data_IF_280046379415
#
_entry.id   IF_280046379415
#
_cell.length_a   1.000
_cell.length_b   1.000
_cell.length_c   1.000
_cell.angle_alpha   90.00
_cell.angle_beta   90.00
_cell.angle_gamma   90.00
#
_symmetry.space_group_name_H-M   'P 1'
#
loop_
_entity.id
_entity.type
_entity.pdbx_description
1 polymer ?
#
# COMPACT_ATOMS: atom_id res chain seq x y z
N UNK A 1 23.45 -61.42 43.40
CA UNK A 1 24.49 -61.22 42.33
C UNK A 1 23.99 -61.93 40.74
N UNK A 2 23.70 -60.71 39.53
CA UNK A 2 24.23 -59.94 38.90
C UNK A 2 24.29 -60.60 37.69
N UNK A 3 23.40 -60.22 36.58
CA UNK A 3 23.81 -60.16 35.38
C UNK A 3 22.78 -60.11 34.65
N UNK A 4 21.85 -58.73 34.00
CA UNK A 4 21.34 -58.41 32.77
C UNK A 4 22.08 -57.36 31.78
N UNK A 5 22.13 -57.99 30.65
CA UNK A 5 21.96 -57.15 29.27
C UNK A 5 22.82 -56.12 29.00
N UNK A 6 23.92 -56.48 28.12
CA UNK A 6 25.02 -55.94 27.23
C UNK A 6 23.80 -55.60 26.18
N UNK A 7 23.54 -54.72 25.37
CA UNK A 7 23.54 -54.22 23.82
C UNK A 7 22.52 -53.04 23.53
N UNK A 8 23.40 -51.76 23.60
CA UNK A 8 22.60 -50.26 22.92
C UNK A 8 23.59 -49.63 21.80
N UNK A 9 23.33 -49.95 20.61
CA UNK A 9 22.90 -48.81 19.51
C UNK A 9 24.24 -47.98 19.48
N UNK A 10 25.27 -48.21 18.31
CA UNK A 10 25.72 -47.18 17.38
C UNK A 10 24.50 -46.29 16.79
N UNK A 11 24.86 -44.99 16.54
CA UNK A 11 24.61 -44.10 15.44
C UNK A 11 24.24 -42.94 15.95
N UNK A 12 24.93 -42.00 15.56
CA UNK A 12 25.08 -40.28 15.09
C UNK A 12 25.77 -39.89 14.53
N UNK A 13 27.04 -39.54 13.67
CA UNK A 13 27.47 -39.13 13.15
C UNK A 13 26.96 -38.12 12.01
N UNK A 14 26.93 -36.81 12.80
CA UNK A 14 26.69 -35.75 11.85
C UNK A 14 26.59 -34.36 12.97
N UNK A 15 27.50 -33.75 13.17
CA UNK A 15 28.26 -32.36 13.71
C UNK A 15 27.77 -31.83 12.43
N UNK A 16 27.05 -31.18 11.29
CA UNK A 16 27.19 -29.47 10.80
C UNK A 16 28.27 -28.68 11.72
N UNK A 17 28.90 -28.27 11.32
CA UNK A 17 29.88 -27.26 11.91
C UNK A 17 28.64 -25.83 12.26
N UNK A 18 28.10 -25.68 13.32
CA UNK A 18 27.51 -24.17 13.48
C UNK A 18 28.49 -23.13 13.36
N UNK A 19 28.37 -22.54 12.12
CA UNK A 19 29.28 -21.37 11.84
C UNK A 19 29.63 -20.52 13.16
N UNK A 20 30.42 -19.96 14.14
CA UNK A 20 30.80 -19.34 14.75
C UNK A 20 29.70 -18.13 14.76
N UNK A 21 28.71 -17.95 16.07
CA UNK A 21 28.05 -16.42 15.92
C UNK A 21 28.90 -15.54 16.21
N UNK A 22 29.02 -14.94 14.73
CA UNK A 22 29.37 -13.08 15.16
C UNK A 22 28.69 -12.27 15.49
N UNK A 23 28.82 -11.61 16.95
CA UNK A 23 28.73 -10.69 17.74
C UNK A 23 28.21 -9.28 16.38
N UNK A 24 27.66 -9.09 16.71
CA UNK A 24 27.57 -7.40 16.04
C UNK A 24 27.16 -6.33 17.00
N UNK A 25 27.34 -5.18 17.01
CA UNK A 25 26.50 -4.25 17.62
C UNK A 25 25.10 -3.74 16.44
N UNK A 26 24.62 -3.10 17.21
CA UNK A 26 23.38 -2.67 16.74
C UNK A 26 23.07 -1.95 15.39
N UNK A 27 24.17 -0.84 15.25
CA UNK A 27 24.58 0.06 13.98
C UNK A 27 25.17 -1.02 12.71
N UNK A 28 26.17 -1.96 13.57
CA UNK A 28 26.25 -3.15 12.77
C UNK A 28 25.46 -3.94 11.78
N UNK A 29 24.65 -4.34 12.45
CA UNK A 29 23.00 -5.08 12.31
C UNK A 29 22.26 -4.57 11.79
N UNK A 30 22.09 -3.33 12.01
CA UNK A 30 21.11 -2.11 11.18
C UNK A 30 21.54 -2.13 9.50
N UNK A 31 23.21 -1.79 9.72
CA UNK A 31 23.78 -1.86 8.48
C UNK A 31 24.06 -2.79 7.26
N UNK A 32 23.87 -3.97 8.20
CA UNK A 32 23.67 -5.37 7.31
C UNK A 32 22.62 -5.83 6.23
N UNK A 33 21.22 -5.05 7.16
CA UNK A 33 20.02 -5.89 6.96
C UNK A 33 19.81 -4.69 6.29
N UNK A 34 19.90 -3.69 6.29
CA UNK A 34 18.93 -2.74 5.57
C UNK A 34 18.87 -2.75 3.97
N UNK A 35 17.90 -2.08 3.41
CA UNK A 35 16.77 -2.42 3.70
C UNK A 35 15.93 -3.99 3.41
N UNK A 36 15.18 -3.97 4.13
CA UNK A 36 14.18 -5.36 4.42
C UNK A 36 13.17 -5.53 3.42
N UNK A 37 13.04 -7.03 3.26
CA UNK A 37 11.32 -7.39 2.90
C UNK A 37 11.09 -8.68 3.24
N UNK A 38 9.44 -8.36 3.45
CA UNK A 38 8.86 -9.32 3.97
C UNK A 38 8.05 -10.07 2.44
N UNK A 39 8.20 -11.67 3.10
CA UNK A 39 7.28 -13.00 2.11
C UNK A 39 5.71 -13.33 2.72
N UNK A 40 5.58 -12.09 3.07
CA UNK A 40 3.74 -11.98 3.55
C UNK A 40 3.06 -13.09 2.41
N UNK A 41 1.69 -13.73 3.25
CA UNK A 41 1.02 -14.76 2.86
C UNK A 41 1.00 -15.65 2.24
N UNK A 42 2.41 -16.66 2.34
CA UNK A 42 3.51 -17.57 1.81
C UNK A 42 3.23 -18.92 2.83
N UNK A 43 3.84 -18.37 4.22
CA UNK A 43 4.49 -19.65 5.04
C UNK A 43 3.11 -19.17 6.41
N UNK A 44 2.62 -18.05 6.32
CA UNK A 44 1.45 -17.66 6.83
C UNK A 44 0.21 -17.53 6.31
N UNK A 45 -0.13 -18.16 5.22
CA UNK A 45 -1.73 -18.72 4.62
C UNK A 45 -1.96 -19.42 5.32
N UNK A 46 -3.39 -19.32 6.14
CA UNK A 46 -4.23 -20.71 6.22
C UNK A 46 -4.93 -21.07 4.83
N UNK A 47 -5.28 -22.21 4.63
CA UNK A 47 -4.31 -23.69 5.87
C UNK A 47 -3.18 -23.61 5.59
N UNK A 48 -2.30 -23.64 4.44
CA UNK A 48 -1.37 -23.77 4.18
C UNK A 48 -0.92 -23.42 3.32
N UNK A 49 0.52 -23.18 2.64
CA UNK A 49 1.17 -21.87 1.59
C UNK A 49 0.92 -22.70 0.33
N UNK A 50 0.27 -22.07 -0.30
CA UNK A 50 -0.82 -21.85 -1.54
C UNK A 50 -1.77 -21.81 -1.62
N UNK A 51 -2.44 -21.12 -0.32
CA UNK A 51 -3.93 -21.49 -0.10
C UNK A 51 -4.04 -19.99 0.14
N UNK A 52 -3.25 -18.68 -0.58
CA UNK A 52 -3.55 -17.43 -0.29
C UNK A 52 -3.17 -17.06 -1.43
N UNK A 53 -1.60 -17.14 -1.56
CA UNK A 53 -1.09 -17.18 -2.95
C UNK A 53 0.15 -18.07 -3.41
N UNK A 54 0.29 -18.04 -4.81
CA UNK A 54 1.36 -19.13 -5.52
C UNK A 54 2.54 -19.31 -4.26
N UNK A 55 2.84 -20.64 -3.81
CA UNK A 55 3.79 -20.68 -3.34
C UNK A 55 5.59 -20.05 -3.67
N UNK A 56 6.58 -20.21 -3.00
CA UNK A 56 7.25 -19.47 -2.85
C UNK A 56 8.48 -20.16 -3.71
N UNK A 57 9.19 -18.74 -5.01
CA UNK A 57 10.10 -20.09 -5.58
C UNK A 57 11.15 -19.79 -5.56
N UNK A 58 12.46 -20.51 -5.70
CA UNK A 58 14.35 -19.84 -5.33
C UNK A 58 14.42 -19.00 -5.89
N UNK A 59 13.78 -18.20 -6.80
CA UNK A 59 14.23 -17.41 -7.72
C UNK A 59 13.70 -15.64 -7.75
N UNK A 60 12.48 -16.03 -6.49
CA UNK A 60 12.44 -14.75 -5.65
C UNK A 60 13.27 -14.73 -5.23
N UNK A 61 13.68 -15.00 -4.40
CA UNK A 61 15.07 -14.65 -3.56
C UNK A 61 16.48 -14.03 -3.74
N UNK A 62 16.79 -14.79 -4.97
CA UNK A 62 17.49 -13.92 -6.11
C UNK A 62 17.21 -13.05 -6.64
N UNK A 63 16.03 -12.60 -6.91
CA UNK A 63 15.74 -11.42 -7.55
C UNK A 63 15.71 -10.41 -6.38
N UNK A 64 14.86 -10.54 -5.49
CA UNK A 64 15.23 -9.43 -4.15
C UNK A 64 16.16 -9.24 -3.60
N UNK A 65 17.53 -9.96 -3.66
CA UNK A 65 18.43 -9.98 -3.24
C UNK A 65 19.07 -9.03 -4.83
N UNK A 66 18.66 -9.20 -5.71
CA UNK A 66 19.63 -8.40 -7.03
C UNK A 66 19.16 -7.13 -7.19
N UNK A 67 17.41 -6.99 -6.26
CA UNK A 67 17.34 -5.44 -6.60
C UNK A 67 17.36 -4.73 -5.66
N UNK A 68 18.34 -5.19 -4.40
CA UNK A 68 19.34 -4.42 -3.48
C UNK A 68 18.71 -4.62 -2.29
N UNK A 69 17.60 -5.63 -1.78
CA UNK A 69 16.91 -6.16 -0.36
C UNK A 69 18.14 -6.68 0.07
N UNK A 70 18.07 -6.66 1.33
CA UNK A 70 19.68 -7.54 2.65
C UNK A 70 19.43 -8.09 3.26
N UNK A 71 17.77 -7.89 3.75
CA UNK A 71 16.87 -8.98 4.66
C UNK A 71 15.87 -9.40 3.91
N UNK A 72 15.15 -10.65 4.60
CA UNK A 72 13.91 -11.14 4.20
C UNK A 72 13.03 -11.20 5.80
N UNK A 73 12.29 -11.13 6.03
CA UNK A 73 11.35 -11.46 6.96
C UNK A 73 10.38 -12.89 6.45
N UNK A 74 10.41 -13.74 7.20
CA UNK A 74 9.19 -14.70 6.58
C UNK A 74 8.50 -15.13 7.68
N UNK A 75 7.37 -14.45 7.49
CA UNK A 75 6.61 -14.71 8.33
C UNK A 75 5.14 -16.27 8.38
N UNK A 76 5.48 -16.75 9.55
CA UNK A 76 4.95 -18.07 9.60
C UNK A 76 3.54 -18.01 10.51
N UNK A 77 2.88 -18.34 9.87
CA UNK A 77 1.44 -18.75 11.02
C UNK A 77 1.49 -19.95 11.60
N UNK A 78 1.81 -19.94 12.94
CA UNK A 78 1.68 -21.23 14.04
C UNK A 78 0.44 -22.07 14.09
N UNK A 79 -0.30 -21.33 14.48
CA UNK A 79 -1.63 -21.58 15.29
C UNK A 79 -2.13 -22.89 16.02
N UNK A 80 -0.85 -23.53 16.33
CA UNK A 80 -0.84 -24.50 17.12
C UNK A 80 0.46 -24.33 18.55
N UNK A 81 0.11 -22.99 18.73
CA UNK A 81 1.01 -22.37 19.85
C UNK A 81 0.29 -21.88 21.32
N UNK A 82 -0.75 -22.48 20.96
CA UNK A 82 -2.09 -21.89 22.15
C UNK A 82 -1.16 -22.93 23.76
N UNK A 83 -0.45 -22.54 24.62
CA UNK A 83 -0.31 -23.34 25.42
C UNK A 83 -1.26 -24.19 26.35
N UNK A 84 -2.44 -24.18 26.51
CA UNK A 84 -3.46 -25.25 26.66
C UNK A 84 -4.70 -25.16 25.40
N UNK A 85 -5.23 -26.35 24.93
CA UNK A 85 -6.36 -26.33 24.49
C UNK A 85 -7.51 -25.87 25.34
N UNK A 86 -8.60 -26.31 25.79
CA UNK A 86 -10.34 -26.40 26.14
C UNK A 86 -9.51 -27.15 27.18
N UNK A 87 -10.55 -26.64 28.57
CA UNK A 87 -11.23 -25.92 28.11
C UNK A 87 -10.39 -24.47 27.85
N UNK A 88 -9.22 -23.94 28.44
CA UNK A 88 -8.80 -22.76 29.07
C UNK A 88 -8.39 -22.01 27.85
N UNK A 89 -7.66 -22.06 26.65
CA UNK A 89 -7.70 -21.18 25.73
C UNK A 89 -6.26 -20.20 25.81
N UNK A 90 -5.14 -20.90 26.79
CA UNK A 90 -4.66 -19.28 27.78
C UNK A 90 -3.72 -18.33 27.19
N UNK A 91 -4.05 -17.30 26.72
CA UNK A 91 -2.98 -16.52 26.19
C UNK A 91 -2.20 -15.62 27.85
N UNK A 92 -1.55 -15.31 27.09
CA UNK A 92 -0.14 -14.95 28.70
C UNK A 92 -0.77 -13.90 29.38
N UNK A 93 -1.12 -13.72 30.61
CA UNK A 93 -2.00 -13.01 31.66
C UNK A 93 -0.58 -11.57 31.40
N UNK A 94 0.79 -11.73 31.95
CA UNK A 94 1.34 -11.03 31.34
C UNK A 94 2.12 -9.96 30.90
N UNK A 95 1.20 -10.70 29.11
CA UNK A 95 1.38 -9.78 28.00
C UNK A 95 -0.13 -9.18 28.11
N UNK A 96 -0.87 -9.77 28.34
CA UNK A 96 -2.33 -8.40 28.35
C UNK A 96 -2.64 -7.65 29.56
N UNK A 97 -2.01 -7.41 30.66
CA UNK A 97 -1.92 -6.64 31.69
C UNK A 97 -1.24 -5.26 30.76
N UNK A 98 0.27 -5.41 30.04
CA UNK A 98 0.70 -4.47 30.21
C UNK A 98 0.34 -3.57 29.18
N UNK A 99 -0.43 -4.45 28.17
CA UNK A 99 -1.61 -3.71 26.79
C UNK A 99 -2.25 -2.56 27.69
N UNK A 100 -3.07 -2.94 28.23
CA UNK A 100 -4.06 -2.19 29.30
C UNK A 100 -3.75 -0.92 29.91
N UNK A 101 -2.26 -1.14 30.29
CA UNK A 101 -1.57 0.00 31.28
C UNK A 101 -1.44 1.09 30.01
N UNK A 102 -0.39 0.65 28.77
CA UNK A 102 0.01 1.65 28.05
C UNK A 102 -1.19 2.44 27.53
N UNK A 103 -2.30 1.84 26.77
CA UNK A 103 -3.75 2.57 26.21
C UNK A 103 -3.91 3.17 27.28
N UNK A 104 -4.06 3.12 28.52
CA UNK A 104 -5.07 4.30 29.45
C UNK A 104 -4.28 5.25 30.10
N UNK A 105 -3.32 4.80 29.67
CA UNK A 105 -1.86 5.95 30.11
C UNK A 105 -2.30 6.74 29.14
N UNK A 106 -2.14 7.08 27.77
CA UNK A 106 -2.17 7.42 26.30
C UNK A 106 -3.60 8.68 26.48
N UNK A 107 -5.07 7.85 27.17
CA UNK A 107 -5.98 8.04 27.03
C UNK A 107 -6.29 9.07 27.98
N UNK A 108 -5.56 9.22 28.99
CA UNK A 108 -5.98 9.84 30.29
C UNK A 108 -5.18 11.39 30.71
N UNK A 109 -4.42 11.43 29.23
CA UNK A 109 -3.95 13.21 29.19
C UNK A 109 -4.42 13.68 27.82
N UNK A 110 -5.59 13.27 27.56
CA UNK A 110 -6.75 14.11 26.84
C UNK A 110 -6.12 14.49 25.35
N UNK A 111 -4.84 13.41 24.59
CA UNK A 111 -4.47 13.85 23.61
C UNK A 111 -5.58 12.51 22.40
N UNK A 112 -6.18 13.87 20.91
CA UNK A 112 -5.95 12.77 19.67
C UNK A 112 -6.11 14.37 18.90
N UNK A 113 -5.25 14.68 17.46
CA UNK A 113 -5.88 14.82 16.36
C UNK A 113 -4.88 15.07 15.28
N UNK A 114 -5.39 14.68 14.16
CA UNK A 114 -4.94 15.00 13.15
C UNK A 114 -5.19 15.60 11.97
N UNK A 115 -3.76 15.99 10.96
CA UNK A 115 -4.29 16.64 9.61
C UNK A 115 -2.37 17.08 9.12
N UNK A 116 -2.20 16.31 7.74
CA UNK A 116 -1.68 16.37 6.74
C UNK A 116 -0.27 16.65 6.48
N UNK A 117 0.37 16.57 5.62
CA UNK A 117 1.82 16.19 4.87
C UNK A 117 3.00 16.84 5.35
N UNK A 118 3.39 17.63 6.68
CA UNK A 118 4.09 17.48 7.17
C UNK A 118 3.87 18.04 9.07
N UNK A 119 2.42 17.51 9.40
CA UNK A 119 2.52 17.19 10.67
C UNK A 119 2.48 16.04 10.52
N UNK A 120 2.61 14.82 9.38
CA UNK A 120 2.21 13.51 9.41
C UNK A 120 3.60 12.98 9.45
N UNK A 121 4.69 14.22 8.80
CA UNK A 121 6.11 13.53 8.80
C UNK A 121 6.38 13.38 10.28
N UNK A 122 5.97 15.08 11.06
CA UNK A 122 6.48 15.12 12.24
C UNK A 122 5.66 14.38 13.50
N UNK A 123 4.49 13.70 13.03
CA UNK A 123 3.82 12.55 13.65
C UNK A 123 4.14 10.82 13.71
N UNK A 124 4.78 10.48 12.18
CA UNK A 124 5.56 9.73 11.89
C UNK A 124 6.92 9.47 12.74
N UNK A 125 7.68 10.58 12.77
CA UNK A 125 8.63 10.92 13.49
C UNK A 125 8.35 10.67 15.40
N UNK A 126 7.21 11.32 15.55
CA UNK A 126 6.99 11.37 17.22
C UNK A 126 6.39 10.14 17.86
N UNK A 127 6.37 8.93 16.45
CA UNK A 127 5.80 7.74 16.89
C UNK A 127 7.41 7.00 17.05
N UNK A 128 8.05 7.02 16.24
CA UNK A 128 9.49 6.33 15.71
C UNK A 128 10.03 6.37 16.79
N UNK A 129 10.11 8.14 17.26
CA UNK A 129 11.45 8.44 18.15
C UNK A 129 11.75 7.97 18.93
N UNK A 130 10.45 7.85 20.17
CA UNK A 130 10.34 7.27 21.64
C UNK A 130 10.66 5.40 21.53
N UNK A 131 10.30 5.16 20.17
CA UNK A 131 10.98 3.86 20.42
C UNK A 131 12.14 3.48 20.35
N UNK A 132 13.08 4.22 19.58
CA UNK A 132 14.12 4.33 19.24
C UNK A 132 15.33 4.55 21.06
N UNK A 133 14.67 6.03 21.55
CA UNK A 133 14.95 6.19 22.55
C UNK A 133 15.06 5.40 23.95
N UNK A 134 14.06 3.90 23.91
CA UNK A 134 13.90 3.22 24.81
C UNK A 134 14.35 1.97 24.81
N UNK A 135 15.28 1.45 23.58
CA UNK A 135 16.35 0.34 23.61
C UNK A 135 17.35 0.51 23.05
N UNK A 136 18.07 -0.12 23.38
CA UNK A 136 19.83 -0.41 23.57
C UNK A 136 20.53 -1.64 22.17
N UNK A 137 19.07 -2.10 22.31
CA UNK A 137 19.26 -3.18 21.01
C UNK A 137 18.90 -2.65 20.05
N UNK A 138 19.24 -3.82 18.47
CA UNK A 138 18.91 -3.18 16.99
C UNK A 138 17.18 -3.38 17.31
N UNK A 139 16.80 -2.76 16.42
CA UNK A 139 15.06 -2.60 16.35
C UNK A 139 14.97 -2.81 14.93
N UNK A 140 13.51 -3.51 15.01
CA UNK A 140 13.26 -3.97 13.48
C UNK A 140 11.72 -3.72 13.40
N UNK A 141 10.99 -2.99 12.36
CA UNK A 141 10.03 -2.69 12.17
C UNK A 141 9.30 -3.88 11.08
N UNK A 142 9.18 -4.77 12.17
CA UNK A 142 8.69 -6.18 11.10
C UNK A 142 7.59 -6.48 10.23
N UNK A 143 6.97 -4.90 9.96
CA UNK A 143 6.01 -4.68 8.56
C UNK A 143 5.65 -3.17 8.87
N UNK A 144 5.68 -2.63 7.83
CA UNK A 144 5.20 -1.88 6.89
C UNK A 144 5.07 -1.69 5.68
N UNK A 145 3.75 -1.46 5.01
CA UNK A 145 3.41 -0.97 3.82
C UNK A 145 1.95 0.04 3.80
N UNK A 146 1.94 0.58 2.50
CA UNK A 146 0.54 0.55 2.22
C UNK A 146 -0.36 -0.45 1.27
N UNK A 147 -1.11 -0.21 0.82
CA UNK A 147 -2.11 -1.21 -0.03
C UNK A 147 -2.24 -0.78 -1.67
N UNK A 148 -1.65 -2.13 -2.42
CA UNK A 148 -1.82 -1.56 -3.77
C UNK A 148 -1.36 -0.21 -4.97
N UNK A 149 -0.45 0.41 -5.00
CA UNK A 149 -0.35 2.08 -5.24
C UNK A 149 -0.79 1.83 -6.70
N UNK A 150 -1.45 2.81 -7.48
CA UNK A 150 -2.26 2.96 -8.24
C UNK A 150 -3.82 2.34 -8.58
N UNK A 151 -3.99 1.52 -7.26
CA UNK A 151 -5.35 0.40 -7.70
C UNK A 151 -6.09 1.17 -6.40
N UNK A 152 -5.49 0.50 -5.22
CA UNK A 152 -6.02 0.97 -3.73
C UNK A 152 -6.29 2.45 -3.63
N UNK A 153 -4.18 2.51 -3.47
CA UNK A 153 -4.29 3.99 -3.40
C UNK A 153 -3.10 4.70 -4.43
N UNK A 154 -3.71 6.05 -4.34
CA UNK A 154 -3.41 7.20 -5.25
C UNK A 154 -1.86 7.34 -5.50
N UNK A 155 -0.94 6.78 -6.32
CA UNK A 155 0.20 6.53 -6.56
C UNK A 155 1.47 7.64 -5.87
N UNK A 156 1.13 9.12 -5.73
CA UNK A 156 2.00 9.97 -5.61
C UNK A 156 1.69 9.70 -3.60
N UNK A 157 0.86 9.75 -3.43
CA UNK A 157 0.46 9.33 -1.71
C UNK A 157 1.13 8.56 -1.37
N UNK A 158 1.21 7.13 -2.15
CA UNK A 158 2.16 5.81 -2.14
C UNK A 158 3.14 6.24 -1.44
N UNK A 159 3.94 6.89 -2.70
CA UNK A 159 5.32 7.47 -2.83
C UNK A 159 5.95 8.32 -1.67
N UNK A 160 4.60 9.29 -1.49
CA UNK A 160 5.20 10.01 -0.28
C UNK A 160 5.44 8.99 0.93
N UNK A 161 4.55 8.22 1.29
CA UNK A 161 4.61 7.53 2.82
C UNK A 161 5.55 6.63 2.46
N UNK A 162 5.59 5.89 1.08
CA UNK A 162 7.23 5.24 1.83
C UNK A 162 8.10 5.64 1.32
N UNK A 163 8.45 7.28 1.06
CA UNK A 163 9.71 7.69 1.43
C UNK A 163 9.70 8.44 2.68
N UNK A 164 8.44 8.85 3.50
CA UNK A 164 8.80 9.38 4.77
C UNK A 164 9.07 8.24 5.51
N UNK A 165 8.09 7.30 5.53
CA UNK A 165 8.16 6.51 6.63
C UNK A 165 9.84 5.67 6.38
N UNK A 166 9.82 4.99 5.64
CA UNK A 166 11.05 4.51 5.29
C UNK A 166 12.32 5.86 5.75
N UNK A 167 12.23 6.85 5.41
CA UNK A 167 13.37 7.44 5.89
C UNK A 167 13.56 7.96 7.41
N UNK A 168 12.74 8.31 8.01
CA UNK A 168 12.95 7.87 9.38
C UNK A 168 12.71 6.90 9.72
N UNK A 169 12.69 5.51 9.84
CA UNK A 169 12.93 4.28 10.45
C UNK A 169 14.23 4.22 10.18
N UNK A 170 14.85 4.84 9.59
CA UNK A 170 16.67 4.65 8.92
C UNK A 170 17.42 5.88 9.79
N UNK A 171 16.74 6.93 10.21
CA UNK A 171 17.12 7.91 10.51
C UNK A 171 17.30 7.49 12.17
N UNK A 172 16.23 6.52 12.14
CA UNK A 172 16.53 6.09 14.21
C UNK A 172 16.96 4.97 14.35
N UNK A 173 18.01 4.84 12.72
CA UNK A 173 18.93 2.94 13.09
C UNK A 173 17.35 2.05 13.06
N UNK A 174 16.29 2.01 12.65
CA UNK A 174 15.33 0.57 12.79
C UNK A 174 15.56 0.40 11.19
N UNK A 175 15.36 -0.62 11.03
CA UNK A 175 15.47 -1.59 10.00
C UNK A 175 14.39 -1.78 9.87
N UNK A 176 13.74 -1.43 8.53
CA UNK A 176 12.25 -1.50 7.61
C UNK A 176 11.91 -2.60 7.01
N UNK A 177 11.16 -3.60 7.32
CA UNK A 177 10.36 -4.83 6.46
C UNK A 177 9.58 -4.15 5.57
N UNK A 178 9.27 -4.23 4.64
CA UNK A 178 8.24 -3.98 3.22
C UNK A 178 7.70 -5.23 3.26
N UNK A 179 6.57 -5.08 4.08
CA UNK A 179 5.13 -6.06 3.80
C UNK A 179 4.94 -6.17 2.12
N UNK A 180 4.81 -7.26 1.81
CA UNK A 180 4.97 -7.89 0.62
C UNK A 180 3.73 -9.23 0.19
N UNK A 181 2.72 -8.73 0.35
CA UNK A 181 1.71 -10.48 0.27
C UNK A 181 1.58 -10.65 -0.74
N UNK A 182 2.22 -10.75 -2.25
CA UNK A 182 2.57 -11.03 -3.29
C UNK A 182 1.72 -10.45 -4.39
N UNK A 183 0.51 -10.31 -3.78
CA UNK A 183 -0.52 -9.51 -4.93
C UNK A 183 -0.44 -8.28 -5.26
N UNK A 184 0.27 -7.22 -4.06
CA UNK A 184 -0.01 -6.13 -4.04
C UNK A 184 1.49 -5.49 -5.20
N UNK A 185 2.87 -5.83 -4.71
CA UNK A 185 4.12 -5.51 -5.08
C UNK A 185 4.80 -6.25 -6.29
N UNK A 186 5.70 -7.35 -5.61
CA UNK A 186 6.14 -8.49 -5.81
C UNK A 186 5.47 -9.45 -6.95
N UNK A 187 5.78 -9.32 -8.53
CA UNK A 187 4.46 -10.76 -8.79
C UNK A 187 5.59 -11.90 -9.02
N UNK A 188 5.12 -12.62 -8.14
CA UNK A 188 5.83 -13.93 -7.68
C UNK A 188 6.12 -14.75 -9.21
N UNK A 189 4.81 -14.67 -10.21
CA UNK A 189 4.64 -15.86 -10.97
C UNK A 189 5.98 -14.62 -12.40
N UNK A 190 5.56 -13.76 -12.14
CA UNK A 190 6.57 -13.37 -13.35
C UNK A 190 7.97 -12.47 -13.15
N UNK A 191 8.19 -12.38 -11.59
CA UNK A 191 9.71 -12.08 -11.28
C UNK A 191 9.75 -10.25 -11.32
N UNK A 192 8.40 -9.91 -11.58
CA UNK A 192 8.65 -8.44 -11.43
C UNK A 192 8.16 -7.47 -10.57
N UNK A 193 8.39 -6.56 -10.39
CA UNK A 193 7.50 -5.28 -9.47
C UNK A 193 6.43 -5.12 -10.58
N UNK A 194 5.28 -4.93 -9.55
CA UNK A 194 4.21 -3.95 -10.27
C UNK A 194 4.02 -2.88 -10.11
N UNK A 195 4.73 -1.89 -8.72
CA UNK A 195 5.10 -0.71 -9.25
C UNK A 195 6.68 -0.56 -8.94
N UNK A 196 7.36 -0.36 -9.89
CA UNK A 196 8.91 -0.13 -10.04
C UNK A 196 9.38 1.32 -9.29
N UNK A 197 8.52 2.33 -9.11
CA UNK A 197 8.74 3.27 -8.48
C UNK A 197 8.87 3.53 -7.28
N UNK A 198 7.73 2.79 -6.32
CA UNK A 198 7.77 2.49 -5.05
C UNK A 198 8.74 1.66 -4.73
N UNK A 199 9.67 0.76 -5.34
CA UNK A 199 10.66 0.18 -5.23
C UNK A 199 11.91 0.53 -5.55
N UNK A 200 11.95 1.19 -6.34
CA UNK A 200 13.17 2.54 -6.98
C UNK A 200 13.28 3.39 -5.32
N UNK A 201 12.03 4.12 -5.01
CA UNK A 201 12.02 5.14 -4.08
C UNK A 201 12.53 4.64 -2.82
N UNK A 202 12.35 3.37 -2.16
CA UNK A 202 12.58 2.32 -1.02
C UNK A 202 14.33 2.03 -1.12
N UNK A 203 14.83 1.77 -2.58
CA UNK A 203 16.24 1.69 -2.61
C UNK A 203 17.04 2.58 -2.63
N UNK A 204 16.46 3.53 -3.08
CA UNK A 204 17.37 5.00 -2.88
C UNK A 204 17.90 5.52 -2.11
N UNK A 205 16.55 5.76 -0.83
CA UNK A 205 16.60 5.71 1.11
C UNK A 205 17.74 4.54 1.32
N UNK A 206 17.79 3.64 1.00
CA UNK A 206 18.86 2.84 1.67
C UNK A 206 20.35 3.37 1.09
N UNK A 207 20.26 3.65 -0.15
CA UNK A 207 21.48 4.66 -0.42
C UNK A 207 21.49 6.10 -0.12
N UNK A 208 21.11 6.23 1.32
CA UNK A 208 21.32 7.86 1.44
C UNK A 208 20.37 8.72 0.80
N UNK A 209 20.23 8.62 -0.17
CA UNK A 209 19.44 9.71 -0.84
C UNK A 209 18.12 10.49 -0.76
N UNK A 210 17.61 11.18 -0.93
CA UNK A 210 16.24 11.96 -0.72
C UNK A 210 15.97 11.64 -1.91
N UNK A 211 14.47 11.25 -2.58
CA UNK A 211 14.03 11.48 -3.15
C UNK A 211 12.51 12.25 -3.67
N UNK A 212 12.47 13.35 -4.16
CA UNK A 212 11.54 13.75 -5.35
C UNK A 212 10.33 13.19 -5.36
N UNK A 213 9.10 13.21 -5.17
CA UNK A 213 7.78 12.57 -5.57
C UNK A 213 6.79 13.93 -6.27
N UNK A 214 5.73 13.55 -6.81
CA UNK A 214 4.16 14.15 -7.08
C UNK A 214 3.84 14.51 -5.73
N UNK A 215 3.01 15.94 -5.89
CA UNK A 215 2.29 16.15 -4.63
C UNK A 215 0.77 15.16 -4.54
N UNK A 216 0.09 14.49 -4.08
CA UNK A 216 -1.02 13.54 -4.36
C UNK A 216 -1.89 13.96 -4.92
N UNK A 217 -2.58 13.38 -5.94
CA UNK A 217 -3.27 13.37 -6.88
C UNK A 217 -2.53 13.63 -8.44
N UNK A 218 -1.15 13.58 -8.10
CA UNK A 218 -0.16 14.10 -9.55
C UNK A 218 0.61 12.61 -9.97
N UNK A 219 0.66 11.58 -9.59
CA UNK A 219 0.74 10.38 -9.68
C UNK A 219 0.58 9.65 -11.10
N UNK A 220 -0.89 10.36 -11.61
CA UNK A 220 -1.17 10.40 -12.99
C UNK A 220 -1.84 11.24 -13.72
N UNK A 221 -0.99 11.65 -14.80
CA UNK A 221 -1.96 12.48 -15.56
C UNK A 221 -3.12 12.58 -15.82
N UNK A 222 -4.18 13.03 -15.94
CA UNK A 222 -5.77 12.03 -15.84
C UNK A 222 -6.29 13.57 -17.08
N UNK A 223 -6.21 12.95 -18.08
CA UNK A 223 -6.78 13.46 -19.54
C UNK A 223 -8.75 13.69 -19.62
N UNK A 224 -9.56 14.52 -19.75
CA UNK A 224 -11.23 14.43 -19.38
C UNK A 224 -10.99 14.48 -20.91
N UNK A 225 -12.01 13.50 -21.41
CA UNK A 225 -12.23 13.41 -22.80
C UNK A 225 -12.92 14.69 -23.09
N UNK A 226 -12.96 14.82 -24.29
CA UNK A 226 -13.78 16.83 -24.74
C UNK A 226 -12.83 17.56 -23.72
N UNK A 227 -11.60 17.57 -22.98
CA UNK A 227 -11.06 18.98 -22.55
C UNK A 227 -10.02 18.86 -22.85
N UNK A 228 -9.56 20.12 -23.42
CA UNK A 228 -8.33 20.76 -24.18
C UNK A 228 -6.68 20.74 -22.73
N UNK A 229 -7.48 21.24 -21.46
CA UNK A 229 -6.70 21.95 -20.78
C UNK A 229 -5.74 20.34 -20.12
N UNK A 230 -4.90 20.52 -20.13
CA UNK A 230 -3.82 19.77 -19.33
C UNK A 230 -3.76 20.45 -17.91
N UNK A 231 -3.81 19.65 -17.26
CA UNK A 231 -3.45 20.18 -15.44
C UNK A 231 -1.73 19.78 -15.57
N UNK A 232 -1.07 20.74 -14.84
CA UNK A 232 0.19 20.70 -14.70
C UNK A 232 0.59 19.35 -13.71
N UNK A 233 1.76 19.03 -13.58
CA UNK A 233 2.23 17.59 -12.42
C UNK A 233 3.30 18.59 -11.28
N UNK A 234 2.58 19.03 -10.21
CA UNK A 234 3.47 19.52 -9.22
C UNK A 234 4.35 18.53 -8.30
N UNK A 235 5.58 18.91 -8.31
CA UNK A 235 6.43 18.34 -7.35
C UNK A 235 6.71 18.35 -5.95
N UNK A 236 7.32 17.72 -5.43
CA UNK A 236 7.99 17.93 -4.25
C UNK A 236 9.49 17.65 -4.78
N UNK A 237 10.02 18.53 -4.71
CA UNK A 237 11.83 18.34 -5.57
C UNK A 237 12.69 18.08 -3.84
N UNK A 238 12.11 18.49 -2.46
CA UNK A 238 13.11 17.82 -1.52
C UNK A 238 14.22 18.14 -2.26
N UNK A 239 14.80 19.30 -2.20
CA UNK A 239 16.18 19.75 -2.59
C UNK A 239 17.28 19.41 -3.93
N UNK A 240 16.18 18.34 -4.72
CA UNK A 240 16.56 17.64 -6.21
C UNK A 240 16.30 18.90 -7.11
N UNK A 241 16.53 18.48 -8.26
CA UNK A 241 16.57 19.21 -9.45
C UNK A 241 15.99 18.34 -10.49
N UNK A 242 14.85 18.88 -10.93
CA UNK A 242 14.52 18.39 -12.54
C UNK A 242 15.60 18.18 -13.56
N UNK A 243 16.58 16.67 -14.26
CA UNK A 243 16.96 16.87 -14.92
C UNK A 243 16.90 16.62 -16.48
N UNK A 244 15.32 16.08 -16.74
CA UNK A 244 14.91 15.51 -17.56
C UNK A 244 13.07 14.59 -17.50
N UNK A 245 12.52 14.78 -18.90
CA UNK A 245 11.19 13.57 -18.95
C UNK A 245 12.20 12.95 -20.19
N UNK A 246 11.68 11.82 -19.64
CA UNK A 246 11.57 10.68 -21.44
C UNK A 246 10.79 10.05 -21.32
N UNK A 247 10.45 9.12 -22.44
CA UNK A 247 9.64 8.13 -22.83
C UNK A 247 9.74 6.73 -21.74
N UNK A 248 9.35 5.92 -22.06
CA UNK A 248 9.58 4.70 -21.52
C UNK A 248 10.63 4.00 -21.93
N UNK A 249 11.30 4.10 -23.06
CA UNK A 249 12.02 3.95 -24.30
C UNK A 249 13.56 4.36 -23.92
N UNK A 250 13.60 5.41 -23.20
CA UNK A 250 14.66 6.37 -22.72
C UNK A 250 14.74 7.45 -23.45
N UNK A 251 13.53 7.73 -24.51
CA UNK A 251 13.77 9.15 -25.78
C UNK A 251 13.53 10.23 -24.71
N UNK A 252 14.74 11.20 -24.59
CA UNK A 252 14.20 12.30 -23.86
C UNK A 252 13.44 13.42 -24.72
N UNK A 253 12.18 13.73 -23.82
CA UNK A 253 11.74 14.80 -24.22
C UNK A 253 12.00 16.02 -24.36
N UNK A 254 11.52 17.04 -25.14
CA UNK A 254 12.21 18.55 -25.27
C UNK A 254 11.37 19.61 -24.78
N UNK A 255 12.02 19.83 -23.54
CA UNK A 255 10.93 21.41 -22.70
C UNK A 255 10.88 22.51 -23.97
N UNK A 256 10.06 22.80 -23.96
CA UNK A 256 9.36 24.02 -24.37
C UNK A 256 8.56 23.37 -26.10
N UNK A 257 8.99 22.09 -26.16
CA UNK A 257 7.90 21.57 -27.21
C UNK A 257 6.97 20.80 -26.76
N UNK A 258 7.93 19.76 -26.11
CA UNK A 258 6.75 17.90 -25.40
C UNK A 258 6.66 18.44 -23.65
N UNK A 259 7.18 19.41 -23.35
CA UNK A 259 6.46 19.81 -22.06
C UNK A 259 7.18 21.26 -21.69
N UNK A 260 6.48 21.90 -20.65
CA UNK A 260 6.97 23.36 -19.99
C UNK A 260 7.25 23.04 -18.68
N UNK A 261 8.11 23.87 -17.87
CA UNK A 261 8.33 23.50 -16.85
C UNK A 261 7.53 24.87 -16.10
N UNK A 262 6.72 24.67 -14.93
CA UNK A 262 6.08 25.65 -14.33
C UNK A 262 6.33 25.70 -12.64
N UNK A 263 6.24 26.91 -12.33
CA UNK A 263 6.96 27.54 -10.85
C UNK A 263 5.98 27.99 -10.41
N UNK A 264 4.56 28.11 -10.93
CA UNK A 264 2.99 28.57 -10.12
C UNK A 264 2.37 27.93 -10.23
N UNK A 265 1.30 27.59 -9.81
CA UNK A 265 1.03 27.86 -7.94
C UNK A 265 2.50 26.94 -7.29
N UNK A 266 2.85 25.72 -7.73
CA UNK A 266 3.72 25.22 -7.12
C UNK A 266 4.66 24.40 -8.47
N UNK A 267 6.11 24.67 -7.92
CA UNK A 267 6.63 23.58 -9.10
C UNK A 267 6.45 22.52 -9.70
N UNK A 268 6.97 22.33 -10.93
CA UNK A 268 6.24 21.20 -11.43
C UNK A 268 6.54 21.03 -13.22
N UNK A 269 5.81 20.58 -13.94
CA UNK A 269 5.50 20.45 -15.47
C UNK A 269 4.14 20.31 -15.91
N UNK A 270 4.46 20.66 -16.84
CA UNK A 270 3.06 20.42 -18.12
C UNK A 270 3.57 19.94 -19.30
N UNK A 271 2.67 18.94 -19.83
CA UNK A 271 2.58 18.46 -21.18
C UNK A 271 2.06 18.97 -21.96
N UNK A 272 2.84 19.46 -23.29
CA UNK A 272 2.19 19.87 -23.97
C UNK A 272 0.94 18.81 -24.86
N UNK A 273 0.16 19.82 -25.15
CA UNK A 273 -1.25 19.45 -26.32
C UNK A 273 -0.44 18.40 -27.11
N UNK A 274 0.78 19.05 -27.91
CA UNK A 274 1.08 18.20 -29.06
C UNK A 274 1.83 16.67 -28.93
N UNK A 275 2.81 16.62 -27.64
CA UNK A 275 2.64 15.46 -26.93
C UNK A 275 1.65 14.45 -26.19
N UNK A 276 0.57 15.02 -25.75
CA UNK A 276 -0.07 14.53 -25.61
C UNK A 276 -1.42 13.41 -26.94
N UNK A 277 -1.42 14.55 -27.93
CA UNK A 277 -1.38 14.03 -29.16
C UNK A 277 -0.94 12.96 -29.74
N UNK A 278 0.44 12.61 -29.73
CA UNK A 278 1.20 12.00 -30.39
C UNK A 278 0.82 10.72 -29.59
N UNK A 279 0.66 10.63 -28.39
CA UNK A 279 0.20 8.93 -27.51
C UNK A 279 -0.68 8.59 -28.03
N UNK A 280 -1.87 8.89 -28.76
CA UNK A 280 -2.86 8.39 -29.43
C UNK A 280 -4.40 8.92 -29.54
N UNK A 281 -5.12 8.36 -30.82
CA UNK A 281 -6.08 9.19 -30.71
C UNK A 281 -7.03 9.83 -29.42
N UNK A 282 -7.81 10.98 -29.85
CA UNK A 282 -8.71 11.50 -28.34
C UNK A 282 -9.99 10.50 -28.15
N UNK A 283 -10.03 9.67 -28.95
CA UNK A 283 -11.14 8.88 -28.62
C UNK A 283 -10.61 7.64 -27.68
N UNK A 284 -9.67 7.61 -27.59
CA UNK A 284 -9.02 6.45 -26.92
C UNK A 284 -9.11 6.29 -25.57
N UNK A 285 -9.88 5.77 -24.65
CA UNK A 285 -9.58 5.99 -22.84
C UNK A 285 -8.42 4.81 -22.95
N UNK A 286 -8.54 5.12 -21.24
CA UNK A 286 -7.49 4.27 -20.76
C UNK A 286 -5.95 4.80 -20.65
N UNK A 287 -5.22 3.92 -20.35
CA UNK A 287 -4.14 4.05 -20.42
C UNK A 287 -3.25 3.96 -21.89
N UNK A 288 -2.63 5.48 -22.06
CA UNK A 288 -2.36 6.09 -23.30
C UNK A 288 -0.72 5.88 -23.11
N UNK A 289 -0.01 6.08 -21.85
CA UNK A 289 1.19 5.78 -21.83
C UNK A 289 1.93 6.37 -20.80
N UNK A 290 2.82 6.70 -20.58
CA UNK A 290 3.76 7.05 -19.40
C UNK A 290 5.07 8.01 -19.58
N UNK A 291 5.13 9.14 -18.62
CA UNK A 291 6.50 9.29 -18.68
C UNK A 291 7.45 8.90 -17.67
N UNK A 292 8.89 9.26 -18.02
CA UNK A 292 10.04 8.90 -16.72
C UNK A 292 10.31 9.80 -16.45
N UNK A 293 9.78 10.59 -15.32
CA UNK A 293 10.57 11.96 -14.63
C UNK A 293 12.26 11.63 -13.82
N UNK A 294 12.99 11.91 -14.51
CA UNK A 294 14.35 12.31 -13.72
C UNK A 294 14.64 13.08 -13.20
N UNK A 295 15.61 12.36 -11.93
CA UNK A 295 16.12 13.83 -11.01
C UNK A 295 17.34 13.90 -10.88
N UNK A 296 18.23 15.40 -10.25
CA UNK A 296 19.61 15.07 -9.85
C UNK A 296 19.86 13.94 -8.12
N UNK A 297 19.13 13.41 -7.86
CA UNK A 297 19.19 12.45 -6.93
C UNK A 297 17.80 11.34 -6.73
N UNK A 298 17.84 10.25 -5.88
CA UNK A 298 16.21 9.58 -5.37
C UNK A 298 16.20 8.78 -7.05
N UNK A 299 15.18 8.45 -6.80
CA UNK A 299 14.01 7.74 -7.80
C UNK A 299 13.71 8.69 -9.06
N UNK A 300 14.21 7.17 -10.29
CA UNK A 300 13.49 8.16 -11.08
C UNK A 300 11.68 7.73 -11.55
N UNK A 301 10.84 8.20 -11.34
CA UNK A 301 9.21 8.31 -11.36
C UNK A 301 8.77 8.13 -12.48
N UNK A 302 7.53 7.24 -12.41
CA UNK A 302 6.65 6.57 -13.62
C UNK A 302 5.51 7.20 -13.50
N UNK A 303 4.81 8.29 -13.95
CA UNK A 303 3.78 9.50 -14.02
C UNK A 303 2.97 8.77 -15.62
N UNK A 304 2.32 8.03 -14.91
CA UNK A 304 0.90 7.20 -16.05
C UNK A 304 0.53 8.78 -16.82
N UNK A 305 -0.29 8.62 -18.03
CA UNK A 305 -1.00 9.40 -18.97
C UNK A 305 -2.29 8.43 -18.84
N UNK A 306 -3.51 8.92 -18.74
CA UNK A 306 -4.83 8.46 -19.08
C UNK A 306 -5.86 9.32 -19.34
N UNK A 307 -6.19 8.75 -20.35
CA UNK A 307 -8.25 9.35 -20.50
C UNK A 307 -9.36 8.64 -19.87
N UNK A 308 -9.74 9.59 -19.79
CA UNK A 308 -11.39 9.18 -19.08
C UNK A 308 -12.18 10.13 -19.59
N UNK A 309 -13.93 9.25 -19.49
CA UNK A 309 -15.29 9.75 -19.36
C UNK A 309 -15.65 9.41 -18.48
N UNK A 310 -16.77 9.96 -17.86
CA UNK A 310 -17.92 9.15 -16.56
C UNK A 310 -17.91 7.77 -16.88
N UNK A 311 -17.61 6.83 -15.62
CA UNK A 311 -18.03 5.46 -15.54
C UNK A 311 -19.06 5.28 -15.43
N UNK A 312 -19.49 3.86 -15.87
CA UNK A 312 -20.89 3.48 -15.88
C UNK A 312 -20.71 2.78 -15.26
N UNK A 313 -21.94 2.47 -13.94
CA UNK A 313 -22.08 1.96 -13.16
C UNK A 313 -23.85 0.93 -13.21
N UNK A 314 -24.43 0.08 -13.20
CA UNK A 314 -25.62 -0.46 -13.31
C UNK A 314 -26.36 0.60 -12.29
N UNK A 315 -27.57 1.00 -13.41
CA UNK A 315 -28.57 2.18 -12.54
C UNK A 315 -29.33 1.51 -11.55
N UNK A 316 -30.31 1.95 -10.03
CA UNK A 316 -30.98 1.49 -9.58
C UNK A 316 -30.45 1.01 -8.20
N UNK A 317 -31.29 -0.22 -7.92
CA UNK A 317 -31.47 -1.06 -6.76
C UNK A 317 -30.95 -1.97 -6.82
N UNK A 318 -29.48 -2.35 -6.13
CA UNK A 318 -29.09 -3.74 -5.60
C UNK A 318 -29.94 -4.12 -4.65
N UNK A 319 -30.82 -5.68 -4.50
CA UNK A 319 -31.51 -6.11 -3.80
C UNK A 319 -30.92 -7.54 -3.51
N UNK A 320 -30.14 -7.89 -2.76
CA UNK A 320 -28.91 -8.73 -1.98
C UNK A 320 -30.17 -9.98 -1.12
N UNK A 321 -29.99 -10.88 -1.17
CA UNK A 321 -30.53 -12.10 -0.63
C UNK A 321 -29.16 -11.87 0.44
N UNK A 322 -29.71 -12.04 1.10
CA UNK A 322 -28.12 -13.12 2.11
C UNK A 322 -26.99 -11.94 2.36
N UNK A 323 -25.91 -12.49 3.07
CA UNK A 323 -25.03 -12.07 3.49
C UNK A 323 -23.39 -12.46 3.53
N UNK A 324 -23.84 -14.44 3.17
CA UNK A 324 -22.79 -15.25 3.10
C UNK A 324 -21.57 -15.06 1.88
N UNK A 325 -21.68 -14.24 1.09
CA UNK A 325 -20.91 -14.26 -0.06
C UNK A 325 -20.65 -12.89 -0.40
N UNK A 326 -19.48 -12.70 -1.20
CA UNK A 326 -19.65 -11.20 -2.21
C UNK A 326 -20.82 -10.90 -3.22
N UNK A 327 -20.81 -9.91 -3.53
CA UNK A 327 -21.82 -9.21 -4.59
C UNK A 327 -21.00 -8.23 -5.15
N UNK A 328 -20.72 -9.34 -6.75
CA UNK A 328 -20.33 -8.56 -7.86
C UNK A 328 -20.76 -8.21 -8.73
N UNK A 329 -20.80 -7.32 -9.43
CA UNK A 329 -21.66 -6.67 -10.86
C UNK A 329 -20.40 -6.06 -11.63
N UNK A 330 -20.80 -5.68 -12.83
CA UNK A 330 -19.56 -4.94 -14.50
C UNK A 330 -20.11 -3.92 -13.98
N UNK A 331 -19.02 -3.21 -14.31
CA UNK A 331 -18.86 -1.54 -14.47
C UNK A 331 -18.07 -1.28 -16.07
N UNK A 332 -18.28 0.04 -16.60
CA UNK A 332 -17.60 0.27 -17.16
C UNK A 332 -16.96 1.59 -16.76
N UNK A 333 -15.21 1.36 -16.57
CA UNK A 333 -14.82 2.23 -16.16
C UNK A 333 -14.09 3.56 -17.09
N UNK A 334 -14.80 3.40 -18.57
CA UNK A 334 -14.32 4.56 -19.22
C UNK A 334 -12.99 4.87 -18.97
N UNK A 335 -11.80 4.30 -18.93
CA UNK A 335 -10.25 4.76 -18.51
C UNK A 335 -10.10 5.73 -17.16
N UNK A 336 -11.38 5.59 -16.00
CA UNK A 336 -11.03 5.96 -15.04
C UNK A 336 -11.01 4.72 -14.27
N UNK A 337 -10.50 5.03 -12.75
CA UNK A 337 -9.96 4.02 -11.90
C UNK A 337 -10.52 4.47 -10.98
N UNK A 338 -11.33 3.23 -10.18
CA UNK A 338 -11.88 3.20 -8.34
C UNK A 338 -10.68 4.05 -7.71
N UNK A 339 -11.68 4.78 -6.98
CA UNK A 339 -10.56 5.11 -5.87
C UNK A 339 -11.09 4.75 -4.39
N UNK A 340 -13.03 5.13 -4.18
CA UNK A 340 -13.35 4.53 -3.03
C UNK A 340 -14.79 4.22 -3.26
N UNK A 341 -15.18 4.51 -1.87
CA UNK A 341 -17.10 4.16 -1.82
C UNK A 341 -17.18 4.85 -0.82
N UNK A 342 -18.11 5.79 -0.46
CA UNK A 342 -18.84 6.09 0.16
C UNK A 342 -19.97 5.94 0.50
N UNK A 343 -20.47 5.24 1.85
CA UNK A 343 -21.64 4.61 1.66
C UNK A 343 -22.75 5.57 2.99
N UNK A 344 -23.74 5.57 2.70
CA UNK A 344 -24.38 6.62 3.74
C UNK A 344 -26.46 6.09 3.47
N UNK A 345 -26.91 6.12 4.41
CA UNK A 345 -27.82 5.90 4.89
C UNK A 345 -29.19 7.12 3.85
N UNK A 346 -30.19 7.02 3.66
CA UNK A 346 -31.55 7.78 3.60
C UNK A 346 -31.38 9.33 3.87
N UNK A 347 -31.13 9.52 5.10
CA UNK A 347 -30.94 10.80 5.57
C UNK A 347 -29.53 11.35 5.25
N UNK A 348 -28.52 10.63 4.74
CA UNK A 348 -27.33 11.31 5.24
C UNK A 348 -25.86 10.42 6.14
N UNK A 349 -26.81 9.49 7.03
CA UNK A 349 -26.07 8.53 8.03
C UNK A 349 -24.94 7.89 7.29
N UNK A 350 -24.33 8.13 8.27
CA UNK A 350 -22.59 7.06 8.09
C UNK A 350 -23.21 5.92 8.66
N UNK A 351 -23.15 4.68 7.55
CA UNK A 351 -23.31 3.61 7.72
C UNK A 351 -22.21 3.09 8.63
N UNK A 352 -20.92 3.15 8.43
CA UNK A 352 -20.10 2.77 9.23
C UNK A 352 -18.81 3.87 9.52
N UNK A 353 -18.04 3.76 10.77
CA UNK A 353 -16.99 5.04 11.35
C UNK A 353 -17.68 6.28 11.10
N UNK A 354 -18.75 6.43 11.93
CA UNK A 354 -19.78 7.83 11.90
C UNK A 354 -18.51 8.86 12.49
N UNK A 355 -17.53 8.72 13.52
CA UNK A 355 -16.57 9.44 13.60
C UNK A 355 -16.06 10.28 12.31
N UNK A 356 -15.94 9.53 10.97
CA UNK A 356 -15.67 9.84 9.90
C UNK A 356 -16.04 11.39 9.84
N UNK A 357 -17.36 11.46 9.91
CA UNK A 357 -17.98 12.44 9.92
C UNK A 357 -17.22 14.46 10.32
N UNK A 358 -16.01 14.02 11.37
CA UNK A 358 -15.22 15.16 11.55
C UNK A 358 -14.02 15.43 10.78
N UNK A 359 -13.86 14.45 9.70
CA UNK A 359 -13.04 14.24 8.45
C UNK A 359 -13.13 15.34 7.57
N UNK A 360 -11.65 15.47 6.50
CA UNK A 360 -12.36 16.88 5.67
C UNK A 360 -13.27 15.60 4.59
N UNK A 361 -13.81 16.71 3.32
CA UNK A 361 -14.90 16.22 2.79
C UNK A 361 -14.38 14.90 1.23
N UNK A 362 -13.20 14.49 1.59
CA UNK A 362 -12.57 13.53 0.79
C UNK A 362 -12.37 12.47 1.57
N UNK A 363 -12.32 12.09 2.76
CA UNK A 363 -12.83 10.71 3.75
C UNK A 363 -13.64 10.91 4.97
N UNK A 364 -14.77 11.94 4.77
CA UNK A 364 -16.00 11.06 5.23
C UNK A 364 -17.36 10.63 5.16
N UNK A 365 -17.36 9.41 5.49
CA UNK A 365 -18.33 8.41 5.16
C UNK A 365 -18.03 7.62 4.28
N UNK A 366 -16.21 7.48 3.89
CA UNK A 366 -15.98 6.29 3.46
C UNK A 366 -15.59 5.13 4.11
N UNK A 367 -15.85 3.90 3.00
CA UNK A 367 -15.76 2.50 3.46
C UNK A 367 -14.04 2.00 3.10
N UNK A 368 -14.19 0.72 3.90
CA UNK A 368 -12.56 0.46 3.57
C UNK A 368 -12.55 -0.54 2.26
N UNK A 369 -11.45 -0.26 1.85
CA UNK A 369 -10.70 -1.21 0.26
C UNK A 369 -10.58 -2.73 0.97
N UNK A 370 -10.92 -3.48 0.17
CA UNK A 370 -10.81 -5.03 0.45
C UNK A 370 -11.57 -5.66 1.79
N UNK A 371 -12.23 -4.49 3.13
CA UNK A 371 -12.82 -4.98 4.19
C UNK A 371 -14.24 -4.49 3.74
N UNK A 372 -14.39 -4.14 2.56
CA UNK A 372 -16.19 -3.40 2.52
C UNK A 372 -16.71 -3.28 1.11
N UNK A 373 -15.56 -3.00 0.32
CA UNK A 373 -15.83 -3.19 -1.15
C UNK A 373 -14.36 -3.39 -1.83
N UNK A 374 -13.88 -3.56 -3.18
CA UNK A 374 -13.25 -4.31 -4.22
C UNK A 374 -13.46 -4.19 -5.54
N UNK A 375 -12.41 -4.60 -6.07
CA UNK A 375 -12.50 -4.91 -7.69
C UNK A 375 -12.02 -6.46 -8.02
N UNK A 376 -12.62 -6.52 -9.32
CA UNK A 376 -12.04 -8.14 -9.36
C UNK A 376 -10.52 -8.09 -9.67
N UNK A 377 -9.73 -8.83 -10.08
CA UNK A 377 -8.19 -8.75 -10.72
C UNK A 377 -8.23 -8.49 -11.90
N UNK A 378 -9.00 -8.55 -12.73
CA UNK A 378 -9.44 -7.79 -14.16
C UNK A 378 -9.71 -6.91 -14.06
N UNK A 379 -10.18 -6.31 -12.70
CA UNK A 379 -11.10 -4.58 -12.70
C UNK A 379 -12.24 -4.33 -13.89
N UNK A 380 -13.07 -5.72 -14.42
CA UNK A 380 -14.21 -5.47 -14.63
C UNK A 380 -15.38 -5.66 -13.63
N UNK A 381 -15.15 -5.93 -12.59
CA UNK A 381 -16.00 -6.49 -11.98
C UNK A 381 -16.40 -5.17 -10.63
N UNK A 382 -17.21 -4.53 -10.02
CA UNK A 382 -17.26 -4.14 -8.61
C UNK A 382 -17.63 -5.09 -7.66
N UNK A 383 -16.94 -5.13 -6.46
CA UNK A 383 -17.43 -5.96 -5.59
C UNK A 383 -17.69 -5.19 -4.15
N UNK A 384 -18.94 -5.67 -3.55
CA UNK A 384 -19.83 -5.31 -2.57
C UNK A 384 -19.31 -6.76 -1.91
N UNK A 385 -18.17 -6.53 -0.22
CA UNK A 385 -17.91 -7.68 0.31
C UNK A 385 -19.12 -7.72 1.07
N UNK A 386 -19.32 -9.34 1.99
CA UNK A 386 -20.07 -9.81 2.34
C UNK A 386 -19.86 -8.93 4.05
N UNK A 387 -19.08 -8.50 4.46
CA UNK A 387 -19.06 -7.64 5.28
C UNK A 387 -19.50 -6.28 5.47
N UNK A 388 -19.50 -5.82 4.18
CA UNK A 388 -20.40 -4.78 4.17
C UNK A 388 -22.18 -4.65 3.48
N UNK A 389 -22.04 -6.44 3.02
CA UNK A 389 -23.35 -6.76 3.09
C UNK A 389 -24.62 -7.00 4.35
N UNK A 390 -23.09 -7.36 5.55
CA UNK A 390 -23.90 -7.46 6.97
C UNK A 390 -23.87 -6.03 7.47
N UNK A 391 -23.00 -5.24 7.33
CA UNK A 391 -23.38 -4.08 8.04
C UNK A 391 -24.68 -3.51 6.82
N UNK A 392 -24.80 -3.62 6.16
CA UNK A 392 -26.45 -3.18 5.50
C UNK A 392 -27.26 -3.73 5.53
N UNK A 393 -27.56 -4.71 6.26
CA UNK A 393 -28.59 -5.85 6.85
C UNK A 393 -28.78 -5.13 8.15
N UNK A 394 -27.87 -5.17 9.30
CA UNK A 394 -27.48 -4.98 10.37
C UNK A 394 -28.33 -3.23 10.08
N UNK A 395 -28.36 -2.30 9.92
CA UNK A 395 -28.50 -1.09 9.28
C UNK A 395 -29.94 -0.76 9.13
N UNK A 396 -30.20 -1.97 8.39
CA UNK A 396 -32.11 -2.15 7.98
C UNK A 396 -32.66 -1.04 7.30
N UNK A 397 -32.18 -0.22 6.23
CA UNK A 397 -32.21 0.78 5.98
C UNK A 397 -31.34 0.43 4.31
N UNK A 398 -32.03 1.04 3.46
CA UNK A 398 -31.24 1.10 2.24
C UNK A 398 -29.96 2.10 2.15
N UNK A 399 -29.06 1.82 1.97
CA UNK A 399 -27.69 2.37 1.48
C UNK A 399 -27.54 2.81 0.35
N UNK A 400 -27.06 4.09 0.32
CA UNK A 400 -26.44 4.69 -1.19
C UNK A 400 -25.07 4.31 -1.33
N UNK A 401 -24.50 3.54 -2.33
CA UNK A 401 -23.19 3.38 -2.14
C UNK A 401 -22.86 4.64 -3.52
N UNK A 402 -22.08 5.18 -2.83
CA UNK A 402 -21.22 6.39 -4.31
C UNK A 402 -19.72 5.82 -4.83
N UNK A 403 -19.84 5.05 -5.55
CA UNK A 403 -18.18 5.17 -5.92
C UNK A 403 -17.93 6.23 -7.26
N UNK A 404 -16.41 6.19 -6.09
CA UNK A 404 -15.50 7.20 -6.54
C UNK A 404 -14.95 6.93 -6.93
N UNK A 405 -14.60 7.48 -8.82
CA UNK A 405 -12.87 7.32 -8.82
C UNK A 405 -11.80 8.34 -9.35
N UNK A 406 -11.05 7.91 -9.82
CA UNK A 406 -9.73 9.18 -9.96
C UNK A 406 -9.61 9.83 -11.55
N UNK A 407 -9.63 11.01 -11.85
CA UNK A 407 -9.27 11.74 -10.52
C UNK A 407 -10.76 12.35 -9.20
N UNK A 408 -10.82 12.36 -8.16
CA UNK A 408 -11.71 12.40 -6.94
C UNK A 408 -12.12 13.91 -7.02
N UNK A 409 -11.64 14.67 -7.41
CA UNK A 409 -11.42 16.24 -7.81
C UNK A 409 -12.72 16.86 -8.39
N UNK A 410 -12.89 15.69 -9.87
CA UNK A 410 -14.01 15.77 -10.99
C UNK A 410 -15.20 15.15 -9.75
N UNK A 411 -15.73 15.88 -9.32
CA UNK A 411 -17.30 15.37 -8.75
C UNK A 411 -17.97 14.80 -9.82
N UNK A 412 -17.69 14.81 -11.63
CA UNK A 412 -18.50 13.81 -12.76
C UNK A 412 -17.99 12.63 -12.79
N UNK A 413 -16.79 12.27 -11.96
CA UNK A 413 -16.27 10.44 -11.98
C UNK A 413 -16.63 9.80 -10.50
N UNK A 414 -17.91 10.14 -10.41
CA UNK A 414 -18.75 9.07 -9.36
C UNK A 414 -20.15 8.72 -9.50
N UNK A 415 -20.29 7.29 -9.80
CA UNK A 415 -21.55 7.09 -10.06
C UNK A 415 -22.27 6.27 -8.32
N UNK A 416 -23.65 6.08 -8.62
CA UNK A 416 -24.27 5.90 -7.83
C UNK A 416 -25.00 4.16 -7.75
N UNK A 417 -25.23 3.57 -6.50
CA UNK A 417 -26.26 2.51 -6.60
C UNK A 417 -26.72 2.63 -4.90
N UNK A 418 -28.32 2.46 -5.09
CA UNK A 418 -28.61 1.88 -3.40
C UNK A 418 -28.87 0.35 -3.66
N UNK A 419 -28.40 0.05 -2.26
CA UNK A 419 -28.19 -1.41 -2.01
C UNK A 419 -29.40 -1.62 -0.85
N UNK A 420 -29.55 -2.43 -1.16
CA UNK A 420 -30.89 -3.24 0.23
C UNK A 420 -30.11 -4.66 0.25
N UNK A 421 -30.75 -4.94 1.91
CA UNK A 421 -29.96 -6.60 1.84
C UNK A 421 -30.98 -7.26 2.62
N UNK A 422 -31.94 -8.02 2.75
CA UNK A 422 -32.95 -8.85 2.88
C UNK A 422 -32.36 -10.64 3.43
#
# INVERSE_FOLDING_TARGET
MRSLLTSLVALASGHAALAAFTSLTAKETFARMTPGWNLGNTLDALPTEGSWMAPVQNVTFSQVYADGFRSVRIPITFNDHFISDAPNYTVDPAWLSRINYVVDAALSTGLFVVVNVDADKALVESEIKPVRGNFSVPILMGEYSTSAPGIAIEKASAWAWFDTVTRTALKYEIVPQWWDNGGEYFDRVTGKWRDITTRNIVMAIAAGKINSYPYSGNGTVWLKSGVSTIQPIYMQYNGNQLKGIYTPSGTQLSSGKDYTVVNSPLPGFVLTPSYINSLGATSKLGELGRVIVKLSAGADLEIDIRRYTRPTVPSGTINVSGTSGDYLFNHTPNGAKLATVKALGPNGEYLKDDWTQWLGPLQAGRINWNGDYSLSDDQTQLIIRASLLSAIKSFGKPVTLTWEFWPRTDASNTATTVVTVT
#
